data_IF_868271526016
#
_entry.id   IF_868271526016
#
_cell.length_a   1.000
_cell.length_b   1.000
_cell.length_c   1.000
_cell.angle_alpha   90.00
_cell.angle_beta   90.00
_cell.angle_gamma   90.00
#
_symmetry.space_group_name_H-M   'P 1'
#
loop_
_entity.id
_entity.type
_entity.pdbx_description
1 polymer ?
#
# COMPACT_ATOMS: atom_id res chain seq x y z
N UNK A 1 -6.91 23.58 -2.98
CA UNK A 1 -6.74 24.69 -1.34
C UNK A 1 -8.56 24.37 -0.90
N UNK A 2 -9.55 24.39 -1.95
CA UNK A 2 -11.12 24.23 -2.06
C UNK A 2 -11.67 23.07 -1.10
N UNK A 3 -11.26 21.89 -1.59
CA UNK A 3 -11.60 20.22 -1.42
C UNK A 3 -11.11 19.97 -0.05
N UNK A 4 -10.45 20.32 0.75
CA UNK A 4 -9.98 19.93 1.93
C UNK A 4 -10.48 20.74 2.57
N UNK A 5 -11.03 22.10 3.33
CA UNK A 5 -11.63 22.68 3.85
C UNK A 5 -13.28 22.27 3.82
N UNK A 6 -13.71 20.89 3.04
CA UNK A 6 -14.84 20.35 3.21
C UNK A 6 -14.67 19.46 3.98
N UNK A 7 -13.94 18.55 3.84
CA UNK A 7 -13.94 17.41 4.09
C UNK A 7 -12.97 17.39 5.79
N UNK A 8 -12.37 17.89 6.15
CA UNK A 8 -11.75 18.66 7.09
C UNK A 8 -12.52 19.42 8.11
N UNK A 9 -12.74 20.53 7.69
CA UNK A 9 -14.09 21.63 8.24
C UNK A 9 -15.01 21.25 8.28
N UNK A 10 -15.64 20.77 8.12
CA UNK A 10 -17.30 19.81 8.21
C UNK A 10 -16.96 18.97 9.36
N UNK A 11 -17.03 19.02 10.66
CA UNK A 11 -17.40 17.95 11.07
C UNK A 11 -18.31 17.34 10.96
N UNK A 12 -18.76 17.06 9.98
CA UNK A 12 -19.34 15.45 8.91
C UNK A 12 -18.81 14.71 8.87
N UNK A 13 -18.02 13.90 9.83
CA UNK A 13 -17.51 12.61 9.73
C UNK A 13 -19.46 12.16 10.50
N UNK A 14 -19.81 12.26 9.70
CA UNK A 14 -21.06 11.17 9.75
C UNK A 14 -22.29 12.01 11.05
N UNK A 15 -22.90 13.18 11.08
CA UNK A 15 -23.75 13.54 11.52
C UNK A 15 -25.21 13.48 10.41
N UNK A 16 -24.97 12.39 9.64
CA UNK A 16 -26.12 11.98 8.93
C UNK A 16 -26.61 11.06 9.04
N UNK A 17 -28.01 11.25 9.71
CA UNK A 17 -29.23 10.65 10.04
C UNK A 17 -29.01 8.91 9.92
N UNK A 18 -28.81 8.04 11.30
CA UNK A 18 -28.59 6.77 11.63
C UNK A 18 -28.94 5.60 10.16
N UNK A 19 -29.84 6.26 9.69
CA UNK A 19 -30.41 5.22 7.94
C UNK A 19 -29.24 4.58 7.13
N UNK A 20 -28.42 6.12 6.98
CA UNK A 20 -27.04 5.65 6.15
C UNK A 20 -25.79 4.98 6.63
N UNK A 21 -25.87 4.63 8.14
CA UNK A 21 -25.15 3.41 8.98
C UNK A 21 -26.57 2.18 9.01
N UNK A 22 -27.42 1.97 7.85
CA UNK A 22 -27.90 0.69 8.25
C UNK A 22 -26.99 0.01 7.16
N UNK A 23 -27.05 -1.41 8.00
CA UNK A 23 -26.01 -2.71 6.95
C UNK A 23 -27.05 -3.71 6.51
N UNK A 24 -26.90 -3.56 5.15
CA UNK A 24 -27.25 -4.92 4.22
C UNK A 24 -26.57 -6.19 4.47
N UNK A 25 -27.86 -7.36 4.69
CA UNK A 25 -27.91 -8.33 4.75
C UNK A 25 -26.25 -9.26 4.85
N UNK A 26 -25.54 -8.58 3.81
CA UNK A 26 -23.92 -9.23 3.78
C UNK A 26 -22.90 -8.01 4.37
N UNK A 27 -23.19 -6.92 4.62
CA UNK A 27 -22.40 -6.25 4.92
C UNK A 27 -22.26 -6.05 6.77
N UNK A 28 -20.96 -5.19 7.37
CA UNK A 28 -21.01 -5.16 8.46
C UNK A 28 -21.11 -3.64 8.12
N UNK A 29 -21.07 -2.99 9.84
CA UNK A 29 -20.90 -1.70 10.44
C UNK A 29 -19.48 -1.78 11.22
N UNK A 30 -18.21 -1.45 11.00
CA UNK A 30 -16.96 -1.25 11.85
C UNK A 30 -17.11 0.03 12.43
N UNK A 31 -16.85 0.02 13.27
CA UNK A 31 -16.18 1.24 14.62
C UNK A 31 -14.62 1.07 14.30
N UNK A 32 -14.24 2.48 13.33
CA UNK A 32 -12.57 2.51 12.71
C UNK A 32 -11.85 3.00 14.41
N UNK A 33 -10.97 2.22 13.75
CA UNK A 33 -9.79 2.01 15.11
C UNK A 33 -8.50 2.65 14.01
N UNK A 34 -7.72 1.96 13.35
CA UNK A 34 -5.96 2.56 12.98
C UNK A 34 -6.65 2.55 11.29
N UNK A 35 -6.70 4.21 10.65
CA UNK A 35 -6.42 4.16 9.25
C UNK A 35 -4.52 4.86 8.71
N UNK A 36 -4.34 4.31 8.04
CA UNK A 36 -2.70 4.51 6.57
C UNK A 36 -2.92 5.92 6.53
N UNK A 37 -1.81 6.95 6.06
CA UNK A 37 -2.16 7.59 4.90
C UNK A 37 -1.30 7.60 3.69
N UNK A 38 -1.72 7.50 2.30
CA UNK A 38 -1.25 6.80 1.52
C UNK A 38 -0.49 8.06 0.21
N UNK A 39 0.32 7.78 -0.37
CA UNK A 39 0.27 9.11 -1.11
C UNK A 39 -0.70 9.11 -2.40
N UNK A 40 -1.32 8.21 -2.62
CA UNK A 40 -2.89 8.90 -3.43
C UNK A 40 -3.73 9.70 -2.61
N UNK A 41 -3.86 9.59 -1.29
CA UNK A 41 -4.60 10.12 -0.74
C UNK A 41 -3.83 11.80 -0.32
N UNK A 42 -2.61 11.89 -0.16
CA UNK A 42 -2.15 13.22 -0.17
C UNK A 42 -2.33 13.27 -1.94
N UNK A 43 -1.80 13.12 -2.95
CA UNK A 43 -2.17 13.39 -4.55
C UNK A 43 -3.99 13.94 -4.58
N UNK A 44 -5.08 13.62 -4.16
CA UNK A 44 -6.02 13.76 -4.07
C UNK A 44 -6.56 15.07 -3.18
N UNK A 45 -5.69 15.22 -2.07
CA UNK A 45 -5.70 16.47 -1.23
C UNK A 45 -5.17 17.68 -2.15
N UNK A 46 -4.03 17.39 -2.71
CA UNK A 46 -2.97 18.58 -3.12
C UNK A 46 -3.86 18.42 -4.42
N UNK A 47 -4.00 17.73 -5.64
CA UNK A 47 -3.87 17.95 -7.10
C UNK A 47 -5.50 17.49 -7.31
N UNK A 48 -6.24 17.22 -6.68
CA UNK A 48 -7.84 16.44 -7.03
C UNK A 48 -7.51 15.52 -7.88
N UNK A 49 -6.57 14.76 -8.05
CA UNK A 49 -6.12 13.71 -9.17
C UNK A 49 -4.89 12.81 -8.95
N UNK A 50 -5.71 11.61 -8.58
CA UNK A 50 -4.34 10.22 -8.45
C UNK A 50 -4.68 9.48 -10.09
N UNK A 51 -2.90 9.81 -10.80
CA UNK A 51 -3.44 9.32 -12.29
C UNK A 51 -4.91 9.43 -12.72
N UNK A 52 -5.45 8.63 -13.89
CA UNK A 52 -6.62 9.04 -14.38
C UNK A 52 -7.62 9.38 -13.29
N UNK A 53 -7.56 9.54 -12.26
CA UNK A 53 -9.15 9.23 -11.41
C UNK A 53 -8.75 10.54 -10.76
N UNK A 54 -9.83 11.23 -11.57
CA UNK A 54 -10.58 13.08 -10.61
C UNK A 54 -11.60 12.73 -10.19
N UNK A 55 -10.88 13.35 -9.08
CA UNK A 55 -12.06 14.00 -8.45
C UNK A 55 -12.74 15.45 -8.16
N UNK A 56 -13.77 15.35 -8.46
CA UNK A 56 -14.96 15.62 -8.75
C UNK A 56 -16.26 16.48 -7.79
N UNK A 57 -16.56 15.47 -6.56
CA UNK A 57 -16.85 16.16 -5.63
C UNK A 57 -16.33 15.39 -3.95
N UNK A 58 -16.47 15.76 -2.89
CA UNK A 58 -15.80 16.05 -1.98
C UNK A 58 -16.08 14.94 -1.62
N UNK A 59 -14.88 14.04 -1.51
CA UNK A 59 -14.90 12.31 -0.72
C UNK A 59 -13.60 12.21 0.20
N UNK A 60 -14.57 11.29 1.55
CA UNK A 60 -13.40 10.89 2.76
C UNK A 60 -12.20 9.98 2.23
N UNK A 61 -11.14 10.63 2.54
CA UNK A 61 -9.53 9.86 2.28
C UNK A 61 -10.03 8.76 3.25
N UNK A 62 -8.89 7.88 2.34
CA UNK A 62 -8.36 6.84 3.48
C UNK A 62 -8.81 5.15 2.84
N UNK A 63 -7.89 4.47 2.79
CA UNK A 63 -8.20 2.84 2.69
C UNK A 63 -7.07 1.79 3.07
N UNK A 64 -6.48 2.11 3.66
CA UNK A 64 -5.42 1.14 4.56
C UNK A 64 -6.06 1.68 5.95
N UNK A 65 -7.10 0.08 6.20
CA UNK A 65 -7.48 0.50 7.75
C UNK A 65 -8.11 -0.74 8.19
N UNK A 66 -7.81 -0.82 9.37
CA UNK A 66 -8.58 -1.47 10.64
C UNK A 66 -9.95 -0.85 11.10
N UNK A 67 -10.40 -1.90 12.01
CA UNK A 67 -11.83 -1.71 12.88
C UNK A 67 -12.23 -2.95 13.68
N UNK A 68 -13.52 -2.55 14.59
CA UNK A 68 -14.01 -3.28 14.98
C UNK A 68 -15.41 -3.26 14.88
N UNK A 69 -15.83 -4.46 14.43
CA UNK A 69 -17.20 -5.02 13.98
C UNK A 69 -18.42 -4.53 14.59
N UNK A 70 -18.89 -3.41 14.51
CA UNK A 70 -20.03 -2.73 15.85
C UNK A 70 -21.73 -3.71 15.50
N UNK A 71 -21.77 -3.63 13.67
CA UNK A 71 -22.96 -4.46 13.55
C UNK A 71 -22.92 -5.64 12.50
N UNK A 72 -23.40 -6.52 12.40
CA UNK A 72 -23.58 -7.62 10.97
C UNK A 72 -24.50 -7.54 10.46
N UNK A 73 -24.77 -7.38 9.14
CA UNK A 73 -25.80 -8.09 8.37
C UNK A 73 -26.42 -9.50 8.73
N UNK A 74 -27.87 -10.10 8.51
CA UNK A 74 -28.18 -11.31 8.44
C UNK A 74 -27.89 -12.47 8.42
N UNK A 75 -26.79 -12.26 7.02
CA UNK A 75 -26.32 -13.09 6.37
C UNK A 75 -25.05 -13.37 6.27
N UNK A 76 -24.80 -12.29 7.47
CA UNK A 76 -23.12 -12.40 7.60
C UNK A 76 -22.91 -13.66 8.71
N UNK A 77 -22.09 -14.93 8.16
CA UNK A 77 -21.29 -16.26 9.20
C UNK A 77 -20.01 -15.66 9.41
N UNK A 78 -19.17 -15.15 8.52
CA UNK A 78 -17.75 -15.27 9.14
C UNK A 78 -17.20 -14.05 10.21
N UNK A 79 -18.59 -13.54 10.55
CA UNK A 79 -18.05 -12.42 11.87
C UNK A 79 -18.76 -12.20 12.60
N UNK A 80 -18.39 -11.44 14.22
CA UNK A 80 -19.46 -11.03 14.70
C UNK A 80 -19.27 -10.24 15.39
N UNK A 81 -20.45 -9.56 16.28
CA UNK A 81 -19.87 -8.24 16.90
C UNK A 81 -18.50 -8.22 17.87
N UNK A 82 -17.67 -7.70 17.71
CA UNK A 82 -16.40 -6.87 18.86
C UNK A 82 -15.47 -7.73 17.56
N UNK A 83 -15.14 -8.68 16.73
CA UNK A 83 -14.40 -8.98 15.79
C UNK A 83 -13.05 -7.89 15.60
N UNK A 84 -12.26 -7.83 15.82
CA UNK A 84 -10.79 -6.54 15.35
C UNK A 84 -11.09 -7.34 13.61
N UNK A 85 -10.90 -6.40 12.72
CA UNK A 85 -10.47 -6.91 11.47
C UNK A 85 -9.37 -6.20 10.84
N UNK A 86 -8.68 -6.55 9.95
CA UNK A 86 -8.45 -5.50 8.57
C UNK A 86 -9.28 -5.51 7.34
N UNK A 87 -9.49 -4.45 6.66
CA UNK A 87 -10.28 -4.21 5.64
C UNK A 87 -9.74 -3.71 4.10
N UNK A 88 -9.84 -5.20 3.41
CA UNK A 88 -9.58 -5.19 1.95
C UNK A 88 -10.50 -4.06 1.34
N UNK A 89 -10.03 -3.02 0.72
CA UNK A 89 -11.06 -1.65 0.37
C UNK A 89 -11.79 -2.10 -0.86
N UNK A 90 -11.37 -2.73 -1.48
CA UNK A 90 -12.00 -3.15 -3.02
C UNK A 90 -13.17 -4.26 -3.17
N UNK A 91 -14.38 -3.94 -3.39
CA UNK A 91 -14.94 -4.88 -3.51
C UNK A 91 -15.83 -5.10 -4.96
N UNK A 92 -15.70 -6.37 -5.27
CA UNK A 92 -15.72 -6.02 -6.89
C UNK A 92 -17.37 -6.55 -7.59
N UNK A 93 -17.47 -6.82 -8.56
CA UNK A 93 -19.22 -6.90 -8.84
C UNK A 93 -19.07 -8.77 -8.62
N UNK A 94 -18.21 -9.52 -8.30
CA UNK A 94 -18.22 -10.69 -8.48
C UNK A 94 -18.77 -11.77 -9.77
N UNK A 95 -18.81 -11.36 -10.20
CA UNK A 95 -19.89 -11.70 -11.62
C UNK A 95 -19.09 -11.62 -13.06
N UNK A 96 -18.08 -10.49 -13.43
CA UNK A 96 -17.58 -10.29 -14.87
C UNK A 96 -16.58 -11.52 -14.92
N UNK A 97 -15.88 -11.09 -15.79
CA UNK A 97 -14.88 -12.40 -16.17
C UNK A 97 -13.60 -12.37 -15.31
N UNK A 98 -13.39 -10.92 -14.87
CA UNK A 98 -12.14 -10.80 -14.05
C UNK A 98 -12.58 -10.66 -12.86
N UNK A 99 -13.50 -11.06 -12.65
CA UNK A 99 -13.84 -11.48 -11.13
C UNK A 99 -13.73 -13.37 -11.24
N UNK A 100 -14.18 -13.65 -12.25
CA UNK A 100 -14.31 -14.96 -12.71
C UNK A 100 -13.09 -15.97 -12.40
N UNK A 101 -12.12 -15.37 -13.45
CA UNK A 101 -11.12 -15.66 -13.30
C UNK A 101 -9.62 -15.05 -12.32
N UNK A 102 -10.69 -14.72 -11.02
CA UNK A 102 -9.44 -14.69 -9.99
C UNK A 102 -8.74 -12.99 -10.47
N UNK A 103 -9.14 -12.21 -11.04
CA UNK A 103 -8.48 -11.07 -11.29
C UNK A 103 -9.58 -10.02 -10.69
N UNK A 104 -10.22 -10.03 -9.62
CA UNK A 104 -11.26 -8.59 -9.41
C UNK A 104 -10.81 -7.44 -9.08
N UNK A 105 -9.23 -7.21 -9.06
CA UNK A 105 -8.88 -5.99 -8.77
C UNK A 105 -8.66 -5.10 -9.79
N UNK A 106 -9.05 -5.73 -10.96
CA UNK A 106 -9.21 -5.25 -12.67
C UNK A 106 -10.89 -5.03 -12.97
N UNK A 107 -11.47 -5.87 -11.82
CA UNK A 107 -12.91 -5.12 -12.21
C UNK A 107 -13.67 -4.05 -12.71
N UNK A 108 -14.34 -3.99 -13.55
CA UNK A 108 -14.65 -2.20 -13.77
C UNK A 108 -15.75 -1.71 -12.71
N UNK A 109 -16.86 -2.76 -12.12
CA UNK A 109 -17.75 -2.12 -11.52
C UNK A 109 -17.09 -2.14 -9.88
N UNK A 110 -15.63 -2.40 -9.76
CA UNK A 110 -15.14 -1.95 -8.37
C UNK A 110 -15.48 -1.07 -7.84
N UNK A 111 -15.86 -1.08 -6.50
CA UNK A 111 -16.23 -0.18 -5.68
C UNK A 111 -14.60 -0.07 -4.54
N UNK A 112 -14.19 0.55 -4.99
CA UNK A 112 -12.45 1.02 -4.12
C UNK A 112 -12.86 2.26 -3.02
N UNK A 113 -12.70 1.78 -1.40
CA UNK A 113 -12.41 3.22 -0.77
C UNK A 113 -11.36 4.25 -1.50
N UNK A 114 -11.63 5.24 -1.08
CA UNK A 114 -10.87 6.63 -1.33
C UNK A 114 -10.39 6.78 -3.13
N UNK A 115 -11.02 5.92 -3.99
CA UNK A 115 -11.21 6.45 -5.11
C UNK A 115 -12.54 6.98 -6.03
N UNK A 116 -12.51 7.59 -6.68
CA UNK A 116 -13.53 8.41 -6.57
C UNK A 116 -14.63 8.04 -7.68
N UNK A 117 -15.90 7.56 -7.51
CA UNK A 117 -16.77 8.68 -6.84
C UNK A 117 -17.20 7.67 -5.21
N UNK A 118 -16.35 7.10 -4.96
CA UNK A 118 -16.17 6.52 -3.72
C UNK A 118 -15.64 6.76 -2.39
N UNK A 119 -16.51 6.78 -1.35
CA UNK A 119 -15.91 7.46 0.02
C UNK A 119 -14.72 6.33 0.97
N UNK A 120 -13.83 6.91 1.06
CA UNK A 120 -13.01 6.03 1.94
C UNK A 120 -12.94 5.94 3.43
N UNK A 121 -12.59 5.37 3.97
CA UNK A 121 -12.68 4.82 5.25
C UNK A 121 -12.03 5.65 6.54
N UNK A 122 -11.51 6.83 6.28
CA UNK A 122 -10.89 7.43 7.67
C UNK A 122 -12.38 8.53 8.06
N UNK A 123 -13.18 7.73 8.76
CA UNK A 123 -14.37 7.96 9.85
C UNK A 123 -14.31 7.39 10.83
N UNK A 124 -15.01 7.73 11.86
CA UNK A 124 -15.50 6.90 12.76
C UNK A 124 -16.20 5.36 12.72
N UNK A 125 -17.00 5.52 11.84
CA UNK A 125 -17.49 4.51 11.45
C UNK A 125 -17.84 4.20 9.65
N UNK A 126 -17.42 2.84 9.47
CA UNK A 126 -17.43 2.98 8.10
C UNK A 126 -17.97 1.62 7.61
N UNK A 127 -18.86 1.31 6.93
CA UNK A 127 -19.82 0.16 6.28
C UNK A 127 -18.87 -1.01 5.16
N UNK A 128 -18.84 -1.73 5.37
CA UNK A 128 -17.99 -2.67 4.22
C UNK A 128 -18.72 -4.47 4.43
N UNK A 129 -18.40 -4.90 2.97
CA UNK A 129 -18.63 -6.45 2.54
C UNK A 129 -18.00 -7.05 3.51
N UNK A 130 -18.53 -7.80 4.11
CA UNK A 130 -18.28 -8.99 5.22
C UNK A 130 -17.11 -9.70 4.78
N UNK A 131 -17.20 -10.35 3.62
CA UNK A 131 -16.25 -10.95 2.70
C UNK A 131 -14.82 -10.24 2.65
N UNK A 132 -14.84 -9.46 2.55
CA UNK A 132 -13.41 -8.09 2.67
C UNK A 132 -13.32 -7.82 3.86
N UNK A 133 -13.86 -8.37 4.76
CA UNK A 133 -13.32 -7.94 6.39
C UNK A 133 -12.11 -9.50 6.91
N UNK A 134 -11.24 -9.55 7.57
CA UNK A 134 -10.32 -10.48 7.72
C UNK A 134 -10.23 -9.83 8.83
N UNK A 135 -10.29 -10.96 9.87
CA UNK A 135 -10.34 -11.43 10.97
C UNK A 135 -9.37 -11.31 11.49
N UNK A 136 -8.48 -10.55 12.61
CA UNK A 136 -6.89 -10.30 12.99
C UNK A 136 -6.79 -10.91 14.66
N UNK A 137 -6.15 -12.37 14.33
CA UNK A 137 -5.74 -12.62 15.87
C UNK A 137 -5.50 -11.75 16.46
N UNK A 138 -5.45 -12.34 17.91
CA UNK A 138 -5.22 -11.43 19.34
C UNK A 138 -3.90 -10.64 19.43
N UNK A 139 -2.64 -10.93 18.93
CA UNK A 139 -1.75 -10.84 18.91
C UNK A 139 -1.00 -9.81 17.93
N UNK A 140 -2.20 -9.80 16.39
CA UNK A 140 -2.02 -8.71 15.62
C UNK A 140 -2.55 -7.28 16.27
N UNK A 141 -2.03 -6.52 15.91
CA UNK A 141 -2.37 -4.83 16.42
C UNK A 141 -3.04 -4.94 15.29
N UNK A 142 -4.38 -3.28 15.51
CA UNK A 142 -4.76 -2.78 14.68
C UNK A 142 -4.09 -1.86 13.34
N UNK A 143 -2.92 -1.59 14.20
CA UNK A 143 -1.90 -0.74 13.21
C UNK A 143 -1.55 -1.63 11.71
N UNK A 144 -0.95 -2.80 12.77
CA UNK A 144 -0.55 -3.86 11.80
C UNK A 144 -1.88 -4.21 10.77
N UNK A 145 -2.88 -4.22 11.61
CA UNK A 145 -4.62 -4.53 10.37
C UNK A 145 -4.45 -3.79 9.31
N UNK A 146 -4.29 -2.57 9.74
CA UNK A 146 -4.23 -1.64 8.46
C UNK A 146 -2.98 -1.45 7.46
N UNK A 147 -1.92 -1.91 8.04
CA UNK A 147 -1.16 -2.74 7.13
C UNK A 147 -0.68 -3.54 6.20
N UNK A 148 -1.76 -4.22 6.22
CA UNK A 148 -1.78 -5.64 5.66
C UNK A 148 -2.53 -4.65 3.80
N UNK A 149 -3.13 -3.62 3.91
CA UNK A 149 -3.53 -3.02 2.78
C UNK A 149 -2.03 -2.82 1.96
N UNK A 150 -1.08 -2.13 2.45
CA UNK A 150 0.08 -1.79 1.42
C UNK A 150 1.03 -3.21 1.38
N UNK A 151 1.42 -3.91 2.65
CA UNK A 151 1.89 -5.55 2.35
C UNK A 151 1.03 -6.00 1.34
N UNK A 152 0.22 -5.88 1.12
CA UNK A 152 -0.83 -6.39 -0.20
C UNK A 152 -0.20 -6.06 -1.53
N UNK A 153 -0.26 -5.24 -1.95
CA UNK A 153 0.54 -4.42 -2.65
C UNK A 153 2.03 -4.96 -2.75
N UNK A 154 3.16 -4.76 -1.76
CA UNK A 154 4.12 -5.79 -1.98
C UNK A 154 3.81 -7.55 -2.72
N UNK A 155 3.05 -8.01 -1.51
CA UNK A 155 2.99 -9.53 -2.33
C UNK A 155 2.50 -9.66 -3.48
N UNK A 156 1.83 -8.81 -3.55
CA UNK A 156 1.44 -8.73 -6.00
C UNK A 156 2.63 -8.21 -6.87
N UNK A 157 3.03 -7.53 -6.10
CA UNK A 157 4.52 -6.81 -6.86
C UNK A 157 5.09 -8.09 -7.02
N UNK A 158 5.56 -8.57 -6.13
CA UNK A 158 6.63 -10.01 -5.72
C UNK A 158 5.76 -11.27 -6.63
N UNK A 159 5.20 -11.28 -6.47
CA UNK A 159 4.02 -12.72 -6.84
C UNK A 159 4.23 -12.14 -9.04
N UNK A 160 3.69 -10.68 -9.46
CA UNK A 160 3.84 -10.45 -10.43
C UNK A 160 5.20 -10.82 -11.31
N UNK A 161 6.36 -10.16 -10.44
CA UNK A 161 7.64 -10.80 -10.85
C UNK A 161 7.98 -11.89 -10.84
N UNK A 162 7.34 -12.87 -10.64
CA UNK A 162 7.44 -13.93 -10.05
C UNK A 162 8.99 -14.65 -9.07
N UNK A 163 8.95 -13.34 -8.09
CA UNK A 163 9.78 -13.81 -7.05
C UNK A 163 10.14 -15.25 -6.71
N UNK A 164 11.11 -15.82 -6.69
CA UNK A 164 11.47 -17.23 -5.75
C UNK A 164 12.43 -17.30 -5.08
N UNK A 165 12.40 -18.52 -4.30
CA UNK A 165 13.74 -18.66 -3.43
C UNK A 165 15.04 -18.98 -4.36
N UNK A 166 16.09 -18.11 -3.85
CA UNK A 166 17.01 -18.18 -4.79
C UNK A 166 17.54 -16.83 -5.80
N UNK A 167 16.19 -16.23 -5.70
CA UNK A 167 16.55 -14.59 -6.97
C UNK A 167 17.14 -13.59 -5.99
N UNK A 168 17.89 -12.86 -6.70
CA UNK A 168 18.46 -11.74 -6.41
C UNK A 168 17.12 -10.66 -6.89
N UNK A 169 16.60 -10.02 -6.05
CA UNK A 169 15.71 -8.75 -6.34
C UNK A 169 16.15 -7.27 -6.19
N UNK A 170 16.04 -6.48 -7.04
CA UNK A 170 16.60 -5.31 -7.05
C UNK A 170 15.15 -4.28 -6.73
N UNK A 171 14.71 -3.64 -5.70
CA UNK A 171 13.85 -2.75 -5.39
C UNK A 171 14.49 -1.15 -5.28
N UNK A 172 13.71 -0.07 -6.37
CA UNK A 172 13.90 0.98 -6.81
C UNK A 172 12.50 2.18 -5.94
N UNK A 173 13.27 2.47 -4.49
CA UNK A 173 12.60 3.42 -3.71
C UNK A 173 12.31 2.94 -2.23
N UNK A 174 13.06 3.30 -1.68
CA UNK A 174 12.83 3.12 0.05
C UNK A 174 11.48 3.37 0.70
N UNK A 175 10.13 4.10 -0.18
CA UNK A 175 9.73 4.42 0.66
C UNK A 175 8.05 3.13 1.23
N UNK A 176 6.98 3.33 1.52
CA UNK A 176 6.37 2.39 1.80
C UNK A 176 6.60 0.84 1.06
N UNK A 177 5.99 1.27 -0.20
CA UNK A 177 5.59 0.11 -0.88
C UNK A 177 7.22 -0.56 -1.46
N UNK A 178 8.31 0.25 -1.70
CA UNK A 178 9.88 -0.30 -1.68
C UNK A 178 9.90 -1.30 -0.19
N UNK A 179 9.62 -0.82 0.80
CA UNK A 179 10.11 -1.21 1.92
C UNK A 179 9.33 -2.96 2.00
N UNK A 180 7.96 -2.78 1.99
CA UNK A 180 7.04 -3.95 2.17
C UNK A 180 7.43 -4.90 0.84
N UNK A 181 7.67 -4.27 -0.29
CA UNK A 181 8.55 -5.29 -1.16
C UNK A 181 9.60 -5.94 -1.19
N UNK A 182 10.46 -5.32 -0.80
CA UNK A 182 11.64 -5.72 0.20
C UNK A 182 11.18 -6.42 0.84
N UNK A 183 10.54 -6.76 2.07
CA UNK A 183 10.09 -7.93 3.24
C UNK A 183 9.44 -8.81 2.79
N UNK A 184 8.82 -8.72 1.82
CA UNK A 184 7.67 -9.56 1.08
C UNK A 184 9.06 -10.23 0.46
N UNK A 185 9.78 -9.70 -0.41
CA UNK A 185 10.98 -10.48 -1.06
C UNK A 185 11.25 -11.69 -0.45
N UNK A 186 12.23 -10.91 0.94
CA UNK A 186 12.92 -11.82 1.69
C UNK A 186 12.13 -13.14 2.41
N UNK A 187 10.92 -12.36 2.40
CA UNK A 187 9.88 -13.60 3.16
C UNK A 187 9.65 -14.66 1.92
N UNK A 188 9.98 -14.49 1.07
CA UNK A 188 9.64 -15.74 -0.20
C UNK A 188 10.73 -16.08 -0.74
N UNK A 189 12.10 -15.75 0.31
CA UNK A 189 13.39 -16.63 -0.19
C UNK A 189 14.21 -16.01 -1.17
N UNK A 190 13.76 -15.05 -1.44
CA UNK A 190 15.24 -14.27 -2.25
C UNK A 190 16.46 -14.19 -1.59
N UNK A 191 17.22 -14.73 -2.48
CA UNK A 191 18.68 -14.83 -2.18
C UNK A 191 19.38 -13.61 -1.56
N UNK A 192 19.21 -12.20 -2.41
CA UNK A 192 19.64 -11.47 -1.98
C UNK A 192 18.83 -10.20 -2.21
N UNK A 193 18.28 -9.15 -1.93
CA UNK A 193 17.99 -7.81 -1.98
C UNK A 193 18.45 -6.70 -1.70
N UNK A 194 18.53 -5.77 -2.99
CA UNK A 194 19.09 -4.66 -3.02
C UNK A 194 18.00 -3.42 -3.15
N UNK A 195 17.79 -2.37 -2.14
CA UNK A 195 17.50 -1.55 -2.31
C UNK A 195 17.77 -0.18 -2.01
N UNK A 196 17.45 0.89 -2.97
CA UNK A 196 17.75 2.31 -3.88
C UNK A 196 16.41 3.53 -3.44
N UNK A 197 17.25 4.16 -3.14
CA UNK A 197 16.68 5.84 -2.78
C UNK A 197 17.98 6.73 -2.52
N UNK A 198 17.24 8.13 -3.13
CA UNK A 198 17.58 9.25 -3.16
C UNK A 198 17.73 9.74 -1.88
N UNK A 199 17.21 9.17 -0.65
CA UNK A 199 17.33 9.66 0.71
C UNK A 199 17.91 8.84 1.94
N UNK A 200 18.81 9.30 2.12
CA UNK A 200 19.78 8.74 3.01
C UNK A 200 18.74 7.92 4.36
N UNK A 201 18.17 9.00 4.67
CA UNK A 201 17.32 8.39 5.70
C UNK A 201 16.26 7.16 5.92
N UNK A 202 15.75 7.12 4.70
CA UNK A 202 14.44 5.65 4.16
C UNK A 202 15.63 4.99 4.04
N UNK A 203 16.64 5.17 3.40
CA UNK A 203 17.99 3.51 3.25
C UNK A 203 18.24 3.36 4.65
N UNK A 204 18.40 4.11 5.61
CA UNK A 204 19.19 3.86 6.93
C UNK A 204 17.67 2.94 7.60
N UNK A 205 16.26 3.07 7.54
CA UNK A 205 14.83 2.84 7.77
C UNK A 205 15.13 1.71 7.15
N UNK A 206 15.26 0.99 5.93
CA UNK A 206 15.04 0.23 5.06
C UNK A 206 16.29 -1.08 5.80
N UNK A 207 17.51 -0.42 6.27
CA UNK A 207 18.46 -1.06 7.10
C UNK A 207 17.94 -2.01 8.38
N UNK A 208 17.40 -0.49 9.02
CA UNK A 208 16.54 -1.04 10.34
C UNK A 208 15.97 -2.34 10.15
N UNK A 209 15.02 -2.16 9.04
CA UNK A 209 13.86 -3.40 8.79
C UNK A 209 14.72 -4.23 8.17
N UNK A 210 16.24 -4.84 7.93
CA UNK A 210 16.78 -5.81 7.49
C UNK A 210 17.29 -6.00 6.14
N UNK A 211 17.08 -5.00 5.44
CA UNK A 211 18.11 -4.65 3.78
C UNK A 211 19.05 -4.71 4.15
N UNK A 212 20.36 -6.22 4.11
CA UNK A 212 21.38 -6.12 3.82
C UNK A 212 22.08 -5.01 2.96
N UNK A 213 21.75 -4.44 1.54
CA UNK A 213 22.20 -3.49 0.65
C UNK A 213 21.30 -2.73 0.37
N UNK A 214 22.18 -1.56 0.47
CA UNK A 214 21.24 -0.35 0.39
C UNK A 214 22.14 0.34 -0.78
N UNK A 215 21.47 1.31 -1.77
CA UNK A 215 22.39 2.12 -2.96
C UNK A 215 21.84 3.07 -2.42
N UNK A 216 22.66 4.24 -2.07
CA UNK A 216 22.13 5.79 -2.28
C UNK A 216 22.36 5.97 -3.70
N UNK A 217 21.61 6.64 -4.16
CA UNK A 217 21.34 7.65 -5.59
C UNK A 217 21.43 9.18 -5.77
N UNK A 218 21.54 9.74 -6.96
CA UNK A 218 21.57 11.23 -6.94
C UNK A 218 21.22 11.09 -8.50
N UNK A 219 20.44 12.64 -8.56
CA UNK A 219 19.88 12.95 -9.64
C UNK A 219 20.76 12.78 -10.77
N UNK A 220 21.96 13.00 -10.44
CA UNK A 220 23.18 12.75 -11.60
C UNK A 220 24.26 11.64 -11.18
N UNK A 221 23.45 10.81 -10.87
CA UNK A 221 24.10 9.57 -11.03
C UNK A 221 24.43 8.92 -12.75
N UNK A 222 25.44 8.05 -13.00
CA UNK A 222 25.38 7.98 -14.26
C UNK A 222 24.46 6.19 -14.32
N UNK A 223 23.73 6.44 -15.43
CA UNK A 223 22.64 5.34 -15.45
C UNK A 223 23.77 3.76 -15.75
N UNK A 224 24.62 3.84 -16.56
CA UNK A 224 25.44 2.60 -16.72
C UNK A 224 26.22 2.61 -15.66
N UNK A 225 27.11 3.43 -14.83
CA UNK A 225 27.51 2.97 -13.48
C UNK A 225 26.70 2.99 -12.62
N UNK A 226 25.74 3.33 -12.31
CA UNK A 226 24.51 2.65 -11.31
C UNK A 226 24.56 1.26 -11.55
N UNK A 227 24.04 0.57 -12.93
CA UNK A 227 23.74 -0.72 -13.01
C UNK A 227 24.89 -1.23 -12.93
N UNK A 228 26.14 -0.71 -13.30
CA UNK A 228 27.29 -1.82 -12.49
C UNK A 228 27.53 -1.82 -10.99
N UNK A 229 27.48 -0.75 -10.56
CA UNK A 229 27.02 -1.16 -9.16
C UNK A 229 26.34 -1.97 -8.43
N UNK A 230 25.18 -2.03 -8.97
CA UNK A 230 24.10 -2.73 -8.23
C UNK A 230 24.68 -4.28 -8.77
N UNK A 231 24.66 -4.54 -9.90
CA UNK A 231 25.57 -5.65 -10.27
C UNK A 231 27.03 -6.00 -9.36
N UNK A 232 27.69 -5.84 -9.54
CA UNK A 232 28.33 -5.79 -8.46
C UNK A 232 28.20 -5.86 -6.67
N UNK A 233 27.38 -5.08 -6.25
CA UNK A 233 26.36 -5.36 -5.08
C UNK A 233 25.99 -6.66 -4.82
N UNK A 234 25.01 -7.34 -5.78
CA UNK A 234 24.55 -8.66 -5.83
C UNK A 234 25.12 -9.56 -6.36
N UNK A 235 26.37 -9.38 -6.52
CA UNK A 235 27.01 -10.32 -7.35
C UNK A 235 26.44 -10.99 -8.62
N UNK A 236 25.80 -10.57 -9.09
CA UNK A 236 25.28 -10.79 -10.20
C UNK A 236 24.23 -9.41 -10.79
N UNK A 237 23.06 -10.18 -11.58
CA UNK A 237 22.17 -9.02 -12.14
C UNK A 237 20.71 -9.97 -11.74
N UNK A 238 20.56 -8.67 -11.39
CA UNK A 238 18.92 -8.43 -10.53
C UNK A 238 18.23 -10.25 -11.62
N UNK A 239 17.11 -11.14 -11.00
CA UNK A 239 16.56 -11.78 -11.51
C UNK A 239 15.09 -11.11 -11.73
N UNK A 240 14.82 -10.13 -10.65
CA UNK A 240 13.17 -9.87 -10.21
C UNK A 240 13.87 -7.85 -10.19
N UNK A 241 13.22 -6.62 -10.81
CA UNK A 241 13.54 -5.45 -10.54
C UNK A 241 11.90 -5.16 -9.99
N UNK A 242 11.95 -4.24 -9.27
CA UNK A 242 10.45 -3.64 -8.68
C UNK A 242 10.41 -2.22 -8.37
N UNK A 243 9.83 -1.67 -9.37
CA UNK A 243 9.97 -0.17 -9.09
C UNK A 243 8.07 0.60 -8.28
N UNK A 244 9.18 0.68 -6.99
CA UNK A 244 8.16 1.36 -6.47
C UNK A 244 8.26 3.03 -6.62
N UNK A 245 8.85 3.58 -7.00
CA UNK A 245 9.00 5.40 -7.41
C UNK A 245 8.27 5.80 -8.24
N UNK A 246 7.96 5.19 -9.50
CA UNK A 246 7.83 5.27 -10.66
C UNK A 246 7.89 6.82 -11.40
N UNK A 247 9.25 7.08 -10.92
CA UNK A 247 10.13 7.92 -11.71
C UNK A 247 10.44 7.41 -12.83
N UNK A 248 10.37 7.85 -13.98
CA UNK A 248 11.02 7.44 -15.70
C UNK A 248 12.64 7.18 -15.03
N UNK A 249 13.57 7.43 -14.24
CA UNK A 249 14.98 7.37 -14.31
C UNK A 249 14.88 5.38 -13.24
N UNK A 250 13.55 5.47 -12.83
CA UNK A 250 14.40 4.11 -11.88
C UNK A 250 13.40 3.30 -12.94
N UNK A 251 12.18 3.21 -13.32
CA UNK A 251 11.55 2.72 -14.20
C UNK A 251 12.56 2.15 -15.87
N UNK A 252 13.68 3.62 -16.12
CA UNK A 252 14.88 2.85 -17.33
C UNK A 252 15.63 2.16 -16.43
N UNK A 253 16.15 2.40 -15.07
CA UNK A 253 17.22 1.65 -14.27
C UNK A 253 16.42 0.10 -13.90
N UNK A 254 15.53 -0.11 -13.53
CA UNK A 254 14.49 -1.32 -13.60
C UNK A 254 15.03 -2.27 -14.87
N UNK A 255 14.59 -1.53 -15.77
CA UNK A 255 14.70 -2.42 -17.05
C UNK A 255 16.31 -2.40 -17.61
N UNK A 256 16.74 -1.80 -17.21
CA UNK A 256 18.20 -1.89 -17.61
C UNK A 256 19.21 -3.05 -16.60
N UNK A 257 18.95 -2.94 -15.52
CA UNK A 257 19.53 -3.76 -14.67
C UNK A 257 19.07 -5.05 -14.60
N UNK A 258 17.89 -5.87 -14.82
CA UNK A 258 17.42 -6.51 -15.30
C UNK A 258 18.36 -7.36 -16.06
N UNK A 259 18.47 -9.19 -15.44
CA UNK A 259 18.71 -9.69 -16.46
C UNK A 259 18.18 -10.29 -17.78
N UNK A 260 18.54 -10.91 -19.02
CA UNK A 260 17.85 -11.66 -19.45
C UNK A 260 16.86 -12.33 -19.30
N UNK A 261 15.76 -12.36 -19.81
CA UNK A 261 14.50 -13.82 -19.03
C UNK A 261 14.27 -13.31 -17.95
N UNK A 262 14.24 -11.95 -17.08
CA UNK A 262 14.38 -11.70 -15.58
C UNK A 262 13.10 -10.66 -16.15
N UNK A 263 12.40 -10.21 -15.29
CA UNK A 263 11.05 -9.40 -14.88
C UNK A 263 11.43 -8.03 -14.01
N UNK A 264 10.71 -7.08 -15.01
CA UNK A 264 10.89 -5.75 -14.47
C UNK A 264 9.26 -5.34 -14.20
N UNK A 265 9.36 -4.87 -13.01
CA UNK A 265 7.41 -4.93 -12.43
C UNK A 265 7.32 -3.64 -11.81
N UNK A 266 6.17 -2.58 -12.77
CA UNK A 266 6.34 -1.30 -12.73
C UNK A 266 5.24 -0.97 -11.52
N UNK A 267 5.26 -0.71 -10.07
CA UNK A 267 4.26 -0.25 -9.39
C UNK A 267 4.56 1.48 -9.05
N UNK A 268 5.09 1.89 -9.30
CA UNK A 268 5.29 3.07 -8.20
C UNK A 268 4.15 4.25 -9.75
N UNK A 269 3.21 4.70 -9.23
CA UNK A 269 2.59 5.64 -10.45
C UNK A 269 3.43 7.24 -10.47
N UNK A 270 3.84 7.11 -11.62
CA UNK A 270 4.59 8.63 -11.75
C UNK A 270 3.73 9.00 -12.94
N UNK A 271 4.71 9.87 -14.01
CA UNK A 271 4.31 10.66 -15.53
C UNK A 271 3.56 9.85 -16.48
N UNK A 272 2.70 10.22 -16.69
CA UNK A 272 1.79 9.44 -17.82
C UNK A 272 2.13 8.61 -19.20
N UNK A 273 3.68 9.78 -19.44
CA UNK A 273 4.16 9.47 -20.45
C UNK A 273 5.91 8.91 -19.95
N UNK A 274 6.61 8.47 -20.78
CA UNK A 274 7.83 7.76 -20.01
C UNK A 274 8.91 7.24 -21.14
N UNK A 275 10.11 8.44 -21.21
CA UNK A 275 10.88 7.76 -22.71
C UNK A 275 11.75 6.56 -21.90
N UNK A 276 11.87 5.43 -22.15
CA UNK A 276 11.93 4.02 -21.84
C UNK A 276 13.20 3.14 -22.48
N UNK A 277 14.09 2.09 -22.69
CA UNK A 277 15.02 1.48 -23.19
C UNK A 277 14.25 0.08 -23.82
N UNK A 278 13.21 0.31 -24.53
CA UNK A 278 12.04 -0.87 -24.62
C UNK A 278 12.99 -1.70 -25.78
N UNK A 279 13.49 -1.49 -26.46
CA UNK A 279 14.26 -2.49 -27.74
C UNK A 279 15.36 -3.13 -26.99
N UNK A 280 15.87 -2.90 -25.60
CA UNK A 280 16.92 -3.12 -24.72
C UNK A 280 16.26 -4.64 -23.99
N UNK A 281 14.84 -4.36 -23.98
CA UNK A 281 14.17 -5.35 -23.29
C UNK A 281 14.11 -6.55 -24.26
N UNK A 282 13.56 -5.86 -25.09
CA UNK A 282 12.88 -6.94 -26.45
C UNK A 282 14.31 -7.92 -26.21
N UNK A 283 15.47 -7.28 -27.09
CA UNK A 283 16.45 -7.90 -27.42
C UNK A 283 16.87 -8.88 -26.03
N UNK A 284 17.02 -8.89 -24.60
CA UNK A 284 17.20 -9.90 -23.77
C UNK A 284 15.95 -10.53 -23.21
N UNK A 285 14.26 -10.20 -23.69
CA UNK A 285 13.46 -10.98 -23.51
C UNK A 285 13.00 -10.84 -21.81
N UNK A 286 13.21 -9.39 -21.35
CA UNK A 286 13.49 -8.53 -20.15
C UNK A 286 11.48 -8.47 -20.09
N UNK A 287 10.47 -9.33 -19.34
CA UNK A 287 9.25 -8.51 -19.08
C UNK A 287 9.62 -7.61 -18.61
N UNK A 288 8.89 -6.46 -19.35
CA UNK A 288 7.79 -5.75 -18.11
C UNK A 288 6.18 -5.40 -17.65
N UNK A 289 6.10 -5.63 -16.25
CA UNK A 289 4.91 -6.06 -16.07
C UNK A 289 4.50 -4.80 -15.00
N UNK A 290 3.33 -4.17 -15.28
CA UNK A 290 2.61 -3.67 -14.63
C UNK A 290 1.86 -4.09 -13.72
N UNK A 291 1.48 -3.55 -12.46
CA UNK A 291 0.85 -3.72 -11.21
C UNK A 291 -0.74 -2.73 -11.11
N UNK A 292 -1.57 -3.37 -10.56
CA UNK A 292 -2.86 -2.52 -9.94
C UNK A 292 -2.81 -2.69 -8.99
N UNK A 293 -2.97 -2.16 -7.63
CA UNK A 293 -3.70 -2.75 -6.30
C UNK A 293 -3.06 -3.90 -6.16
N UNK A 294 -3.78 -4.89 -5.96
CA UNK A 294 -3.23 -6.22 -5.86
C UNK A 294 -4.56 -7.31 -5.60
N UNK A 295 -4.79 -8.66 -5.83
CA UNK A 295 -5.48 -9.37 -5.60
C UNK A 295 -5.11 -11.12 -5.15
N UNK A 296 -6.32 -11.40 -3.91
CA UNK A 296 -6.44 -12.44 -3.28
C UNK A 296 -4.50 -12.84 -2.29
N UNK A 297 -4.41 -11.13 -1.92
CA UNK A 297 -3.21 -11.21 -1.05
C UNK A 297 -3.63 -11.15 0.28
N UNK A 298 -4.51 -10.41 0.95
CA UNK A 298 -4.85 -10.38 2.43
C UNK A 298 -4.58 -11.68 2.78
N UNK A 299 -5.34 -12.99 2.71
CA UNK A 299 -5.16 -13.80 3.37
C UNK A 299 -3.47 -14.02 3.89
N UNK A 300 -2.96 -13.90 2.91
CA UNK A 300 -1.24 -14.08 2.74
C UNK A 300 -0.51 -12.93 3.82
N UNK A 301 -1.35 -12.08 3.37
CA UNK A 301 -0.22 -10.64 3.99
C UNK A 301 -0.87 -11.19 5.25
N UNK A 302 -1.68 -11.13 6.03
CA UNK A 302 -2.20 -11.15 7.71
C UNK A 302 -1.14 -13.02 7.93
N UNK A 303 -1.14 -13.96 7.34
CA UNK A 303 -0.23 -15.43 7.47
C UNK A 303 1.18 -15.16 8.05
N UNK A 304 1.67 -13.61 7.03
CA UNK A 304 3.06 -13.17 7.02
C UNK A 304 3.08 -12.33 8.23
N UNK A 305 2.34 -11.48 8.92
CA UNK A 305 2.41 -10.70 9.71
C UNK A 305 2.03 -11.66 11.04
N UNK A 306 1.07 -12.46 11.20
CA UNK A 306 0.66 -13.29 12.78
C UNK A 306 1.41 -14.14 12.59
N UNK A 307 2.54 -15.09 11.58
CA UNK A 307 3.30 -15.53 12.05
C UNK A 307 4.64 -14.64 12.54
N UNK A 308 4.89 -14.19 12.43
CA UNK A 308 6.02 -12.68 12.62
C UNK A 308 7.24 -13.44 11.40
N UNK A 309 6.70 -13.50 10.11
CA UNK A 309 7.67 -13.53 8.95
C UNK A 309 7.72 -12.41 8.41
N UNK A 310 7.10 -11.16 8.57
CA UNK A 310 7.27 -10.13 8.20
C UNK A 310 6.56 -8.85 9.34
N UNK A 311 7.69 -8.45 9.82
CA UNK A 311 7.28 -7.64 10.70
C UNK A 311 7.44 -5.81 10.24
N UNK A 312 6.14 -5.76 10.21
CA UNK A 312 5.81 -4.26 9.42
C UNK A 312 5.75 -3.22 10.42
N UNK A 313 5.85 -3.22 11.50
CA UNK A 313 5.35 -2.12 13.00
C UNK A 313 6.05 -0.97 12.64
N UNK A 314 8.09 -1.57 12.07
CA UNK A 314 8.67 -0.28 11.82
C UNK A 314 8.47 0.57 10.63
N UNK A 315 7.32 0.26 9.84
CA UNK A 315 6.60 1.35 9.05
C UNK A 315 6.05 2.42 9.50
N UNK A 316 5.25 2.25 10.66
CA UNK A 316 5.17 3.43 11.32
C UNK A 316 5.69 4.85 11.92
N UNK A 317 6.02 5.70 11.48
CA UNK A 317 6.88 6.46 12.11
C UNK A 317 6.10 7.62 12.72
N UNK A 318 4.51 7.58 12.28
CA UNK A 318 4.04 8.58 13.37
C UNK A 318 3.00 8.65 12.90
N UNK A 319 2.19 9.41 14.18
CA UNK A 319 1.04 8.68 14.52
C UNK A 319 0.12 10.05 15.39
N UNK A 320 -0.98 10.03 14.82
CA UNK A 320 -2.27 11.50 14.97
C UNK A 320 -3.70 10.70 15.11
N UNK A 321 -4.15 11.93 16.10
CA UNK A 321 -5.31 11.01 16.29
C UNK A 321 -6.23 12.10 14.83
N UNK A 322 -7.39 11.45 15.39
CA UNK A 322 -8.36 11.93 14.24
C UNK A 322 -8.76 13.34 14.24
N UNK A 323 -8.75 13.93 15.16
CA UNK A 323 -8.55 15.51 15.40
C UNK A 323 -7.91 16.45 14.48
N UNK A 324 -6.44 15.89 14.52
CA UNK A 324 -5.81 16.22 13.74
C UNK A 324 -4.76 15.36 12.47
N UNK A 325 -6.18 15.23 11.74
CA UNK A 325 -5.53 14.98 10.67
C UNK A 325 -5.25 15.84 9.37
N UNK A 326 -5.55 17.01 9.82
CA UNK A 326 -4.40 18.02 8.71
C UNK A 326 -3.21 17.95 8.96
N UNK A 327 -2.72 18.04 10.11
CA UNK A 327 -1.12 17.47 10.39
C UNK A 327 -0.37 16.49 9.98
N UNK A 328 -1.47 15.31 10.08
CA UNK A 328 -0.90 14.06 9.95
C UNK A 328 -1.10 14.09 8.08
N UNK A 329 -1.81 14.76 7.21
CA UNK A 329 -1.59 14.80 5.68
C UNK A 329 -0.16 15.87 5.54
N UNK A 330 -0.17 17.30 6.53
CA UNK A 330 1.22 17.87 6.38
C UNK A 330 2.49 16.96 6.00
N UNK A 331 2.44 16.20 7.68
CA UNK A 331 3.55 15.21 7.23
C UNK A 331 3.76 14.35 6.38
N UNK A 332 2.84 13.40 6.14
CA UNK A 332 2.87 12.52 5.08
C UNK A 332 3.41 13.49 3.51
N UNK A 333 2.84 14.76 3.53
CA UNK A 333 2.80 15.39 2.43
C UNK A 333 4.90 15.58 1.78
N UNK A 334 5.04 16.24 3.31
CA UNK A 334 6.55 16.55 3.09
C UNK A 334 7.84 15.24 3.28
N UNK A 335 7.34 14.33 3.50
CA UNK A 335 8.05 13.12 3.20
C UNK A 335 8.62 12.91 4.49
N UNK A 336 8.17 13.12 6.15
CA UNK A 336 8.84 13.55 6.89
C UNK A 336 8.89 12.18 7.46
N UNK A 337 8.33 11.44 7.26
CA UNK A 337 7.98 9.82 7.73
C UNK A 337 7.99 8.52 6.56
N UNK A 338 8.01 7.36 6.82
CA UNK A 338 7.94 6.28 5.98
C UNK A 338 5.82 6.23 6.17
N UNK A 339 5.52 5.93 7.42
CA UNK A 339 4.07 5.43 7.30
C UNK A 339 3.21 6.69 8.25
N UNK A 340 2.87 7.42 8.17
CA UNK A 340 1.54 7.90 8.71
C UNK A 340 0.36 7.40 9.09
N UNK A 341 0.06 7.23 10.40
CA UNK A 341 -1.54 6.54 10.88
C UNK A 341 -1.92 7.76 12.15
N UNK A 342 -3.16 7.41 11.68
CA UNK A 342 -4.48 8.01 12.04
C UNK A 342 -5.33 6.94 13.19
N UNK A 343 -4.95 7.15 14.72
CA UNK A 343 -5.68 6.36 15.59
C UNK A 343 -7.35 7.09 15.29
N UNK A 344 -8.25 6.68 14.87
CA UNK A 344 -9.78 6.86 14.89
C UNK A 344 -10.62 7.00 16.13
N UNK A 345 -10.56 6.39 16.79
CA UNK A 345 -10.65 5.99 18.47
C UNK A 345 -9.89 6.59 19.53
N UNK A 346 -10.22 7.34 20.33
CA UNK A 346 -9.63 8.39 21.83
C UNK A 346 -9.03 6.55 22.25
N UNK A 347 -7.40 6.32 22.44
CA UNK A 347 -7.17 5.38 23.40
C UNK A 347 -7.08 5.38 24.75
N UNK A 348 -7.01 4.63 25.51
CA UNK A 348 -7.27 4.40 26.90
C UNK A 348 -5.88 5.03 27.44
N UNK A 349 -5.94 5.54 28.58
CA UNK A 349 -4.68 6.30 29.05
C UNK A 349 -3.91 5.16 29.86
N UNK A 350 -4.14 4.15 29.85
CA UNK A 350 -3.43 3.04 30.13
C UNK A 350 -2.91 2.55 28.93
N UNK A 351 -2.52 2.71 27.86
CA UNK A 351 -2.22 2.44 26.23
C UNK A 351 -1.77 3.78 25.59
N UNK A 352 -0.89 5.04 25.82
CA UNK A 352 -0.33 6.32 25.41
C UNK A 352 0.61 5.93 24.10
N UNK A 353 -0.61 6.04 22.81
CA UNK A 353 0.74 6.04 21.58
C UNK A 353 0.90 7.73 22.18
N UNK A 354 2.48 7.46 22.20
CA UNK A 354 3.18 8.52 21.97
C UNK A 354 2.74 9.80 20.74
N UNK A 355 1.72 10.37 20.84
CA UNK A 355 1.57 11.79 19.62
C UNK A 355 2.75 12.67 19.56
N UNK A 356 3.28 12.95 18.49
CA UNK A 356 4.63 13.60 17.89
C UNK A 356 3.55 15.01 17.18
#
# INVERSE_FOLDING_TARGET
MILINYTIRNRYMYKGRNDKLAVTVSEVLLRMDCVGICGSDVHYWQKGACGAFLLRDPMNMGHEASGVVAKIGSKVKNLQVGDRVAIEPGVPCRYCDLCKSGRYHLCPDIVFCATPPVHGNLARYYKHAADFCYKLPDHVSMEEGALLEPLSVGIHACRRGGVAAGHNVLVLGAGPIGLVSMLVAKAMGAQKVIITDLLQARLDAAKAMGAEHTIQVSADTDEAELVKKIHATLGAQPDVSIDASGAQATVRLAMLATKSGGAAVLVGMGSVEMTVPLAGCVAREVDVRGIFRYVNAYPTALAMVASGKVDVKPLVTHHFPLEDTLAAFETARRGDGIKVMIHVQPRDANNPVKFQ
#
